data_IF_896650967343
#
_entry.id   IF_896650967343
#
_cell.length_a   1.000
_cell.length_b   1.000
_cell.length_c   1.000
_cell.angle_alpha   90.00
_cell.angle_beta   90.00
_cell.angle_gamma   90.00
#
_symmetry.space_group_name_H-M   'P 1'
#
loop_
_entity.id
_entity.type
_entity.pdbx_description
1 polymer ?
#
# COMPACT_ATOMS: atom_id res chain seq x y z
N UNK A 1 9.45 -12.42 -4.97
CA UNK A 1 9.32 -11.31 -3.85
C UNK A 1 10.70 -10.83 -3.91
N UNK A 2 10.33 -9.38 -4.57
CA UNK A 2 11.55 -8.31 -5.14
C UNK A 2 10.56 -6.78 -4.80
N UNK A 3 9.44 -6.49 -4.97
CA UNK A 3 8.20 -5.68 -5.77
C UNK A 3 8.10 -4.24 -4.55
N UNK A 4 8.46 -5.06 -3.53
CA UNK A 4 8.28 -4.17 -2.44
C UNK A 4 10.02 -3.45 -2.00
N UNK A 5 10.96 -4.62 -2.24
CA UNK A 5 12.42 -3.72 -2.43
C UNK A 5 12.61 -2.60 -3.68
N UNK A 6 11.93 -2.96 -4.60
CA UNK A 6 12.18 -2.41 -5.86
C UNK A 6 11.46 -0.80 -5.58
N UNK A 7 10.52 -0.94 -4.77
CA UNK A 7 9.92 0.27 -4.45
C UNK A 7 10.70 1.06 -3.43
N UNK A 8 11.17 0.51 -2.41
CA UNK A 8 12.41 1.47 -1.52
C UNK A 8 13.77 1.34 -2.16
N UNK A 9 14.31 1.01 -3.44
CA UNK A 9 15.20 1.49 -4.35
C UNK A 9 14.80 2.82 -4.92
N UNK A 10 13.58 2.26 -5.52
CA UNK A 10 12.89 4.16 -6.29
C UNK A 10 12.94 4.90 -5.18
N UNK A 11 12.25 5.32 -4.28
CA UNK A 11 12.40 6.18 -2.86
C UNK A 11 13.99 6.53 -2.15
N UNK A 12 14.90 5.44 -2.99
CA UNK A 12 15.96 6.23 -2.57
C UNK A 12 17.35 6.79 -3.80
N UNK A 13 16.44 7.07 -5.06
CA UNK A 13 17.26 7.31 -6.37
C UNK A 13 17.93 8.66 -5.66
N UNK A 14 18.75 8.51 -6.45
CA UNK A 14 20.37 9.55 -6.49
C UNK A 14 19.91 10.87 -6.89
N UNK A 15 18.94 10.93 -7.76
CA UNK A 15 18.58 12.46 -7.96
C UNK A 15 17.14 12.60 -7.17
N UNK A 16 16.61 13.25 -6.84
CA UNK A 16 15.55 13.64 -6.02
C UNK A 16 14.44 13.58 -7.01
N UNK A 17 14.45 14.42 -8.23
CA UNK A 17 13.45 14.42 -9.30
C UNK A 17 12.98 13.15 -9.76
N UNK A 18 13.66 12.08 -9.53
CA UNK A 18 13.59 10.71 -9.89
C UNK A 18 13.19 9.80 -8.91
N UNK A 19 12.60 10.40 -7.81
CA UNK A 19 11.74 9.67 -6.37
C UNK A 19 10.55 9.78 -6.96
N UNK A 20 9.84 8.64 -6.91
CA UNK A 20 8.49 8.66 -6.52
C UNK A 20 8.08 9.58 -6.17
N UNK A 21 6.38 10.18 -6.34
CA UNK A 21 5.71 10.49 -5.26
C UNK A 21 5.35 10.18 -4.06
N UNK A 22 4.98 10.92 -2.86
CA UNK A 22 4.95 9.53 -1.62
C UNK A 22 3.76 9.05 -1.90
N UNK A 23 2.62 9.98 -2.61
CA UNK A 23 0.72 8.94 -2.98
C UNK A 23 1.81 7.64 -4.08
N UNK A 24 2.36 7.95 -4.98
CA UNK A 24 2.72 6.60 -5.86
C UNK A 24 3.48 5.80 -5.52
N UNK A 25 4.45 6.06 -4.16
CA UNK A 25 4.54 4.88 -2.87
C UNK A 25 3.89 4.29 -2.42
N UNK A 26 2.72 5.32 -1.57
CA UNK A 26 1.54 4.48 -1.17
C UNK A 26 0.74 3.65 -1.92
N UNK A 27 0.63 4.00 -2.83
CA UNK A 27 -0.15 2.85 -3.86
C UNK A 27 0.66 1.80 -4.35
N UNK A 28 1.39 1.79 -4.69
CA UNK A 28 2.52 0.90 -5.10
C UNK A 28 2.73 0.02 -4.26
N UNK A 29 2.66 0.42 -2.71
CA UNK A 29 2.46 -0.55 -1.39
C UNK A 29 1.45 -1.00 -1.04
N UNK A 30 0.21 -0.32 -1.24
CA UNK A 30 -0.90 -1.04 -0.78
C UNK A 30 -1.40 -2.08 -1.76
N UNK A 31 -1.14 -2.18 -3.54
CA UNK A 31 -1.33 -3.12 -4.09
C UNK A 31 -0.50 -4.30 -3.69
N UNK A 32 0.80 -4.09 -3.43
CA UNK A 32 1.31 -5.33 -2.77
C UNK A 32 1.19 -5.86 -1.55
N UNK A 33 0.44 -4.91 -0.62
CA UNK A 33 0.04 -5.83 0.30
C UNK A 33 -1.19 -6.63 -0.04
N UNK A 34 -2.33 -6.40 -1.18
CA UNK A 34 -3.26 -7.14 -1.29
C UNK A 34 -2.85 -8.09 -2.61
N UNK A 35 -1.93 -7.94 -3.18
CA UNK A 35 -1.02 -8.96 -3.80
C UNK A 35 -0.25 -10.29 -2.73
N UNK A 36 -0.09 -9.97 -1.99
CA UNK A 36 0.94 -10.64 -1.00
C UNK A 36 -0.29 -11.27 0.03
N UNK A 37 -1.50 -10.62 0.27
CA UNK A 37 -2.92 -11.03 1.28
C UNK A 37 -4.01 -11.41 0.02
N UNK A 38 -3.68 -12.93 0.02
CA UNK A 38 -4.47 -13.28 -0.76
C UNK A 38 -5.55 -14.27 0.00
N UNK A 39 -5.87 -13.86 1.05
CA UNK A 39 -6.89 -13.70 1.90
C UNK A 39 -7.03 -12.91 3.40
N UNK A 40 -7.31 -11.91 3.36
CA UNK A 40 -7.62 -11.22 4.61
C UNK A 40 -8.76 -10.15 4.45
N UNK A 41 -9.73 -10.02 4.00
CA UNK A 41 -10.94 -9.01 4.56
C UNK A 41 -10.74 -8.27 5.74
N UNK A 42 -10.05 -7.11 5.19
CA UNK A 42 -10.87 -6.42 6.27
C UNK A 42 -11.88 -6.02 6.11
N UNK A 43 -12.69 -6.54 7.45
CA UNK A 43 -14.28 -6.86 8.31
C UNK A 43 -14.20 -5.46 8.59
N UNK A 44 -14.81 -4.29 7.49
CA UNK A 44 -15.02 -3.41 8.02
C UNK A 44 -16.46 -3.20 8.62
N UNK A 45 -16.14 -3.97 9.97
CA UNK A 45 -17.31 -3.59 10.98
C UNK A 45 -18.67 -2.71 10.92
N UNK A 46 -19.23 -2.24 10.00
CA UNK A 46 -20.04 -1.72 9.20
C UNK A 46 -20.97 -1.99 10.48
N UNK A 47 -21.35 -2.10 11.61
CA UNK A 47 -22.55 -2.58 11.92
C UNK A 47 -23.49 -1.37 13.00
N UNK A 48 -23.83 -0.77 12.36
CA UNK A 48 -24.80 -0.46 11.67
C UNK A 48 -26.28 -0.96 12.40
N UNK A 49 -26.34 -0.95 13.75
CA UNK A 49 -27.97 -1.60 14.19
C UNK A 49 -28.16 -0.87 15.97
N UNK A 50 -29.08 0.27 15.36
CA UNK A 50 -30.46 0.83 15.96
C UNK A 50 -30.86 0.18 17.56
N UNK A 51 -31.08 1.08 18.02
CA UNK A 51 -32.65 1.23 19.35
C UNK A 51 -31.69 1.92 20.24
N UNK A 52 -32.40 3.42 20.49
CA UNK A 52 -33.62 3.76 21.50
C UNK A 52 -33.46 5.25 21.52
#
# INVERSE_FOLDING_TARGET
>A
MVQLLQVAVDCTAQYPDRRPSMAEVTTRVEELCRMDSGGGDIIDNDAEVQTA
#
